data_IF_118358571086
#
_entry.id   IF_118358571086
#
_cell.length_a   1.000
_cell.length_b   1.000
_cell.length_c   1.000
_cell.angle_alpha   90.00
_cell.angle_beta   90.00
_cell.angle_gamma   90.00
#
_symmetry.space_group_name_H-M   'P 1'
#
loop_
_entity.id
_entity.type
_entity.pdbx_description
1 polymer ?
#
# COMPACT_ATOMS: atom_id res chain seq x y z
N UNK A 1 18.62 -37.14 -28.52
CA UNK A 1 17.63 -36.14 -28.89
C UNK A 1 16.94 -35.78 -27.33
N UNK A 2 17.41 -35.35 -26.34
CA UNK A 2 17.38 -35.40 -24.71
C UNK A 2 17.56 -33.65 -24.39
N UNK A 3 19.14 -33.26 -24.66
CA UNK A 3 19.69 -32.06 -24.39
C UNK A 3 18.43 -30.73 -24.90
N UNK A 4 17.80 -30.83 -26.28
CA UNK A 4 17.55 -29.12 -26.47
C UNK A 4 15.95 -29.82 -25.42
N UNK A 5 15.65 -30.68 -25.26
CA UNK A 5 14.34 -30.94 -23.87
C UNK A 5 15.04 -30.22 -22.55
N UNK A 6 15.93 -30.81 -22.65
CA UNK A 6 16.73 -30.16 -20.94
C UNK A 6 16.51 -28.61 -20.71
N UNK A 7 17.25 -27.92 -22.19
CA UNK A 7 17.63 -26.66 -21.99
C UNK A 7 16.23 -25.76 -22.11
N UNK A 8 15.35 -26.47 -22.71
CA UNK A 8 14.06 -25.88 -22.56
C UNK A 8 13.31 -25.56 -20.88
N UNK A 9 13.62 -26.76 -20.51
CA UNK A 9 12.75 -26.68 -18.84
C UNK A 9 13.57 -25.94 -18.04
N UNK A 10 15.01 -25.99 -18.31
CA UNK A 10 16.13 -25.36 -17.14
C UNK A 10 16.07 -23.59 -18.00
N UNK A 11 15.55 -22.80 -19.20
CA UNK A 11 14.99 -21.33 -19.35
C UNK A 11 13.53 -21.39 -18.99
N UNK A 12 12.56 -22.35 -19.02
CA UNK A 12 11.68 -21.90 -18.31
C UNK A 12 11.64 -21.63 -16.56
N UNK A 13 12.68 -22.58 -16.23
CA UNK A 13 12.55 -22.66 -14.48
C UNK A 13 13.18 -21.08 -14.27
N UNK A 14 14.55 -20.79 -14.69
CA UNK A 14 14.94 -19.53 -14.71
C UNK A 14 13.77 -18.47 -14.72
N UNK A 15 13.40 -18.26 -16.09
CA UNK A 15 12.34 -17.12 -16.47
C UNK A 15 11.16 -17.38 -14.93
N UNK A 16 10.55 -18.21 -14.13
CA UNK A 16 9.88 -18.74 -13.30
C UNK A 16 10.48 -18.04 -12.24
N UNK A 17 11.79 -18.42 -12.05
CA UNK A 17 12.80 -17.84 -10.83
C UNK A 17 12.62 -16.35 -10.73
N UNK A 18 13.03 -15.64 -12.07
CA UNK A 18 13.26 -14.04 -12.65
C UNK A 18 11.63 -13.08 -11.97
N UNK A 19 10.79 -14.05 -12.62
CA UNK A 19 9.65 -13.50 -12.22
C UNK A 19 9.08 -13.12 -10.82
N UNK A 20 9.25 -14.41 -9.76
CA UNK A 20 9.21 -14.24 -8.43
C UNK A 20 10.26 -13.42 -7.72
N UNK A 21 11.61 -13.28 -8.21
CA UNK A 21 12.09 -12.25 -7.67
C UNK A 21 11.89 -10.52 -8.34
N UNK A 22 11.45 -10.49 -9.27
CA UNK A 22 10.42 -9.16 -9.22
C UNK A 22 9.34 -8.82 -9.02
N UNK A 23 8.41 -10.20 -8.85
CA UNK A 23 7.17 -9.78 -7.81
C UNK A 23 7.66 -9.37 -6.28
N UNK A 24 8.71 -10.07 -5.55
CA UNK A 24 9.08 -9.73 -4.23
C UNK A 24 9.90 -8.25 -4.44
N UNK A 25 10.65 -7.88 -5.56
CA UNK A 25 11.33 -6.41 -5.32
C UNK A 25 10.31 -5.39 -5.68
N UNK A 26 8.88 -5.59 -6.06
CA UNK A 26 7.80 -5.03 -6.33
C UNK A 26 7.00 -4.75 -5.21
N UNK A 27 6.85 -6.22 -4.93
CA UNK A 27 5.97 -5.57 -3.67
C UNK A 27 7.25 -5.05 -2.33
N UNK A 28 8.51 -5.03 -2.34
CA UNK A 28 9.10 -4.41 -1.31
C UNK A 28 9.21 -2.72 -1.99
N UNK A 29 9.41 -2.45 -3.04
CA UNK A 29 9.40 -1.45 -3.03
C UNK A 29 8.01 -0.74 -3.00
N UNK A 30 7.21 -1.02 -3.13
CA UNK A 30 5.75 -0.80 -2.90
C UNK A 30 5.46 0.19 -1.82
N UNK A 31 5.56 -1.16 -0.80
CA UNK A 31 5.72 -1.16 1.03
C UNK A 31 6.36 0.26 1.29
N UNK A 32 7.57 0.28 0.54
CA UNK A 32 8.44 1.50 1.38
C UNK A 32 8.25 2.76 0.64
N UNK A 33 8.14 2.76 -0.37
CA UNK A 33 7.25 4.06 -0.97
C UNK A 33 5.36 4.73 -0.53
N UNK A 34 4.90 3.91 -0.25
CA UNK A 34 3.41 3.96 0.35
C UNK A 34 4.04 4.58 1.35
N UNK A 35 4.67 3.78 2.81
CA UNK A 35 5.20 4.09 3.87
C UNK A 35 5.72 5.69 4.00
N UNK A 36 6.21 6.12 3.00
CA UNK A 36 6.76 7.14 3.02
C UNK A 36 5.68 8.57 2.83
N UNK A 37 4.73 8.56 1.74
CA UNK A 37 3.49 8.91 1.17
C UNK A 37 2.80 9.16 2.34
N UNK A 38 2.35 8.21 3.29
CA UNK A 38 1.84 8.30 4.29
C UNK A 38 2.05 9.05 5.54
N UNK A 39 3.09 8.96 5.64
CA UNK A 39 4.05 9.77 6.72
C UNK A 39 4.34 11.25 6.42
N UNK A 40 4.12 11.72 5.05
CA UNK A 40 4.29 12.89 4.36
C UNK A 40 2.50 13.23 4.33
N UNK A 41 1.70 12.67 4.19
CA UNK A 41 0.56 13.11 3.83
C UNK A 41 -0.62 13.26 5.44
N UNK A 42 0.26 12.44 6.60
CA UNK A 42 -0.52 12.91 8.40
C UNK A 42 0.41 14.35 8.41
N UNK A 43 1.78 14.47 8.35
CA UNK A 43 2.25 15.87 8.21
C UNK A 43 1.37 17.21 7.71
N UNK A 44 1.89 16.71 6.41
CA UNK A 44 0.86 17.59 5.25
C UNK A 44 -0.64 17.91 5.50
N UNK A 45 -1.39 17.18 6.11
CA UNK A 45 -2.72 17.35 6.79
C UNK A 45 -2.89 17.87 7.80
N UNK A 46 -1.54 17.80 8.84
CA UNK A 46 -1.61 18.50 10.41
C UNK A 46 -1.51 19.99 9.54
N UNK A 47 -0.55 20.37 9.02
CA UNK A 47 0.21 21.45 8.52
C UNK A 47 -1.17 22.62 7.66
N UNK A 48 -1.75 21.52 7.03
CA UNK A 48 -3.01 22.31 6.05
C UNK A 48 -4.19 22.52 6.94
N UNK A 49 -4.23 21.70 8.12
CA UNK A 49 -5.61 21.93 8.92
C UNK A 49 -5.14 22.96 9.95
N UNK A 50 -4.32 22.81 10.60
CA UNK A 50 -3.81 23.34 11.90
C UNK A 50 -4.01 22.57 12.87
N UNK A 51 -3.63 21.53 13.05
CA UNK A 51 -3.98 20.12 13.83
C UNK A 51 -5.08 18.83 12.94
N UNK A 52 -5.81 18.32 13.93
CA UNK A 52 -6.07 16.80 13.35
C UNK A 52 -5.37 15.38 13.26
N UNK A 53 -5.83 14.97 12.85
CA UNK A 53 -5.27 13.68 12.23
C UNK A 53 -5.73 12.57 10.70
N UNK A 54 -5.25 12.73 9.94
CA UNK A 54 -5.59 11.85 8.98
C UNK A 54 -4.22 10.13 8.84
N UNK A 55 -4.94 9.55 7.87
CA UNK A 55 -4.19 8.51 7.51
C UNK A 55 -4.32 7.94 6.34
N UNK A 56 -3.70 7.10 5.79
CA UNK A 56 -3.49 6.37 4.41
C UNK A 56 -3.88 4.75 5.11
N UNK A 57 -4.54 3.94 4.84
CA UNK A 57 -4.87 2.34 5.21
C UNK A 57 -4.77 2.10 3.19
N UNK A 58 -4.52 0.46 3.60
CA UNK A 58 -4.85 -0.46 2.15
C UNK A 58 -6.12 -0.97 2.04
N UNK A 59 -6.70 -0.82 1.27
CA UNK A 59 -8.37 -2.07 1.59
C UNK A 59 -7.83 -3.52 1.67
N UNK A 60 -6.94 -3.89 1.20
CA UNK A 60 -7.29 -5.39 1.52
C UNK A 60 -4.77 -5.35 1.62
N UNK A 61 -4.57 -5.22 2.20
CA UNK A 61 -3.23 -5.39 2.95
C UNK A 61 -2.14 -6.81 2.54
N UNK A 62 -2.97 -7.34 2.25
CA UNK A 62 -2.54 -9.20 1.73
C UNK A 62 -2.42 -8.96 0.51
N UNK A 63 -2.92 -8.06 -0.35
CA UNK A 63 -3.03 -8.06 -1.86
C UNK A 63 -2.44 -6.41 -2.04
N UNK A 64 -0.95 -6.23 -1.75
CA UNK A 64 -0.83 -4.75 -1.66
C UNK A 64 -0.46 -4.09 -3.29
N UNK A 65 -0.29 -5.02 -4.24
CA UNK A 65 -0.16 -4.44 -5.42
C UNK A 65 -1.32 -4.24 -6.14
N UNK A 66 -2.29 -5.04 -5.98
CA UNK A 66 -4.28 -4.58 -6.59
C UNK A 66 -4.62 -3.71 -5.56
N UNK A 67 -4.35 -3.78 -4.60
CA UNK A 67 -5.37 -2.90 -3.26
C UNK A 67 -5.54 -1.84 -3.57
N UNK A 68 -6.41 -0.93 -3.42
CA UNK A 68 -7.07 0.58 -3.09
C UNK A 68 -6.66 0.87 -1.74
N UNK A 69 -6.82 2.68 -1.75
CA UNK A 69 -6.36 3.44 -0.60
C UNK A 69 -7.56 3.88 0.20
N UNK A 70 -7.42 3.41 1.30
CA UNK A 70 -8.69 4.39 1.64
C UNK A 70 -7.96 5.62 2.76
N UNK A 71 -8.41 6.71 2.69
CA UNK A 71 -8.29 7.85 3.33
C UNK A 71 -9.00 8.13 4.81
N UNK A 72 -8.49 8.34 6.08
CA UNK A 72 -9.31 8.35 7.13
C UNK A 72 -9.03 9.71 7.51
N UNK A 73 -9.48 10.63 8.17
CA UNK A 73 -9.38 12.14 8.45
C UNK A 73 -9.83 12.30 9.38
N UNK A 74 -9.69 12.74 10.76
CA UNK A 74 -9.88 13.85 11.55
C UNK A 74 -9.89 15.31 11.38
N UNK A 75 -10.37 16.01 11.38
CA UNK A 75 -10.35 17.89 11.28
C UNK A 75 -10.10 17.97 12.83
N UNK A 76 -9.44 19.13 12.99
CA UNK A 76 -9.42 19.67 14.33
C UNK A 76 -10.47 19.91 14.49
N UNK A 77 -10.34 20.10 16.12
CA UNK A 77 -11.96 20.63 17.18
C UNK A 77 -12.81 19.67 17.24
N UNK A 78 -12.97 18.31 16.84
CA UNK A 78 -13.53 17.09 16.70
C UNK A 78 -13.21 16.14 18.43
N UNK A 79 -13.04 17.07 19.25
CA UNK A 79 -13.08 16.09 20.04
C UNK A 79 -14.75 15.19 20.53
N UNK A 80 -14.50 14.26 20.12
CA UNK A 80 -16.08 13.53 20.28
C UNK A 80 -16.08 12.73 21.19
N UNK A 81 -16.97 13.54 22.24
CA UNK A 81 -17.19 12.40 23.26
C UNK A 81 -18.68 11.67 23.67
N UNK A 82 -19.00 11.27 22.17
CA UNK A 82 -19.93 10.97 22.33
C UNK A 82 -20.18 9.96 20.94
N UNK A 83 -21.11 8.61 21.15
CA UNK A 83 -20.66 7.24 20.31
C UNK A 83 -21.07 7.42 18.66
N UNK A 84 -21.35 8.47 18.18
CA UNK A 84 -22.18 8.89 17.24
C UNK A 84 -21.19 9.23 16.04
N UNK A 85 -19.82 9.45 16.17
CA UNK A 85 -18.95 10.61 15.53
C UNK A 85 -18.14 9.76 15.11
N UNK A 86 -18.39 8.84 13.98
CA UNK A 86 -17.30 7.82 13.23
C UNK A 86 -17.37 8.36 11.61
N UNK A 87 -18.08 9.15 11.17
CA UNK A 87 -18.05 9.43 9.77
C UNK A 87 -16.24 10.24 9.43
N UNK A 88 -15.66 8.94 9.08
CA UNK A 88 -14.58 9.13 8.74
C UNK A 88 -14.93 9.74 7.59
N UNK A 89 -13.92 10.79 6.73
CA UNK A 89 -14.49 11.06 5.49
C UNK A 89 -13.46 9.72 4.15
N UNK A 90 -14.49 9.06 4.17
CA UNK A 90 -13.76 7.74 3.14
C UNK A 90 -13.45 8.88 1.50
N UNK A 91 -12.83 8.83 0.91
CA UNK A 91 -13.04 9.50 -0.30
C UNK A 91 -12.61 8.22 -1.53
N UNK A 92 -13.86 8.17 -1.82
CA UNK A 92 -13.85 7.36 -2.87
C UNK A 92 -13.14 7.75 -4.16
#
# INVERSE_FOLDING_TARGET
>A
MTSQRDDLLKARETLNHVMTEMDQVVEQRFTETFTQIRKHFRSVFQELFGGGRADLQLIAPEDMLNSGVDILAEPPGKSCRDSRCSQAVSAH
#
